data_IF_331452094287
#
_entry.id   IF_331452094287
#
_cell.length_a   1.000
_cell.length_b   1.000
_cell.length_c   1.000
_cell.angle_alpha   90.00
_cell.angle_beta   90.00
_cell.angle_gamma   90.00
#
_symmetry.space_group_name_H-M   'P 1'
#
loop_
_entity.id
_entity.type
_entity.pdbx_description
1 polymer ?
#
# COMPACT_ATOMS: atom_id res chain seq x y z
N UNK A 1 18.97 -7.09 23.53
CA UNK A 1 17.85 -6.86 22.50
C UNK A 1 16.56 -7.32 22.71
N UNK A 2 15.46 -6.56 23.24
CA UNK A 2 14.44 -7.52 23.22
C UNK A 2 13.09 -6.62 23.07
N UNK A 3 11.96 -7.28 22.99
CA UNK A 3 10.67 -7.51 22.36
C UNK A 3 9.93 -7.29 21.06
N UNK A 4 10.00 -8.31 20.21
CA UNK A 4 8.88 -8.29 19.65
C UNK A 4 7.61 -8.84 19.89
N UNK A 5 6.69 -7.82 20.28
CA UNK A 5 5.48 -8.50 20.46
C UNK A 5 4.71 -8.81 19.18
N UNK A 6 5.17 -10.38 18.57
CA UNK A 6 4.17 -10.97 17.95
C UNK A 6 2.96 -11.04 18.08
N UNK A 7 2.19 -9.83 18.24
CA UNK A 7 0.94 -10.61 19.15
C UNK A 7 -0.25 -11.49 17.88
N UNK A 8 0.52 -13.02 18.66
CA UNK A 8 -0.08 -14.36 18.07
C UNK A 8 -1.70 -14.49 18.26
N UNK A 9 -2.69 -14.35 17.34
CA UNK A 9 -3.93 -14.66 17.98
C UNK A 9 -4.51 -15.91 17.03
N UNK A 10 -4.95 -17.23 17.89
CA UNK A 10 -5.56 -17.50 17.54
C UNK A 10 -6.52 -17.70 16.34
N UNK A 11 -6.78 -18.57 15.20
CA UNK A 11 -7.75 -18.11 14.05
C UNK A 11 -9.05 -17.76 14.24
N UNK A 12 -9.82 -18.54 15.27
CA UNK A 12 -10.87 -18.10 15.71
C UNK A 12 -11.56 -17.00 16.38
N UNK A 13 -9.94 -16.36 17.42
CA UNK A 13 -10.15 -15.24 18.47
C UNK A 13 -9.70 -14.26 16.79
N UNK A 14 -8.92 -14.19 15.69
CA UNK A 14 -8.48 -13.83 14.68
C UNK A 14 -10.37 -12.93 13.71
N UNK A 15 -10.69 -14.57 13.79
CA UNK A 15 -12.29 -14.48 12.55
C UNK A 15 -13.62 -13.54 13.54
N UNK A 16 -13.37 -13.76 14.74
CA UNK A 16 -14.15 -12.84 15.57
C UNK A 16 -13.80 -11.53 15.86
N UNK A 17 -12.62 -10.89 15.83
CA UNK A 17 -12.05 -9.75 15.66
C UNK A 17 -12.20 -8.90 14.63
N UNK A 18 -11.83 -9.52 13.78
CA UNK A 18 -11.90 -8.62 12.24
C UNK A 18 -13.42 -9.00 11.75
N UNK A 19 -14.32 -10.07 12.05
CA UNK A 19 -15.79 -10.35 11.71
C UNK A 19 -15.32 -10.79 9.82
N UNK A 20 -14.20 -12.18 10.28
CA UNK A 20 -13.59 -12.33 9.06
C UNK A 20 -14.13 -14.33 9.05
N UNK A 21 -14.95 -15.12 8.17
CA UNK A 21 -14.99 -16.52 8.38
C UNK A 21 -13.58 -17.01 8.46
N UNK A 22 -13.73 -18.24 9.30
CA UNK A 22 -12.29 -18.68 9.25
C UNK A 22 -11.80 -19.26 7.59
N UNK A 23 -13.03 -19.61 7.47
CA UNK A 23 -12.48 -20.44 5.77
C UNK A 23 -12.05 -18.71 4.93
N UNK A 24 -12.14 -17.56 4.94
CA UNK A 24 -11.98 -16.48 3.98
C UNK A 24 -10.34 -16.24 4.52
N UNK A 25 -9.89 -16.62 6.20
CA UNK A 25 -8.84 -16.72 6.67
C UNK A 25 -7.85 -17.78 5.75
N UNK A 26 -8.55 -18.75 5.89
CA UNK A 26 -7.91 -19.60 5.58
C UNK A 26 -7.10 -19.91 3.73
N UNK A 27 -8.11 -19.34 3.29
CA UNK A 27 -7.85 -18.95 1.74
C UNK A 27 -6.29 -17.67 2.02
N UNK A 28 -6.67 -17.10 2.38
CA UNK A 28 -5.36 -15.80 2.40
C UNK A 28 -4.18 -16.81 2.84
N UNK A 29 -4.53 -17.76 3.78
CA UNK A 29 -2.76 -18.06 3.75
C UNK A 29 -2.83 -19.06 2.40
N UNK A 30 -4.08 -19.68 2.26
CA UNK A 30 -3.19 -20.63 1.18
C UNK A 30 -2.61 -19.70 -0.15
N UNK A 31 -3.36 -18.28 -0.41
CA UNK A 31 -3.27 -17.23 -1.42
C UNK A 31 -1.61 -16.33 -0.93
N UNK A 32 -0.84 -17.55 -0.03
CA UNK A 32 0.40 -16.04 0.70
C UNK A 32 0.29 -15.37 1.16
N UNK A 33 -0.82 -14.82 1.41
CA UNK A 33 -1.24 -13.26 2.01
C UNK A 33 -0.69 -13.46 3.89
N UNK A 34 -1.12 -14.58 4.14
CA UNK A 34 -0.73 -14.38 5.41
C UNK A 34 -0.19 -15.66 5.89
N UNK A 35 0.84 -15.69 6.73
CA UNK A 35 1.18 -16.84 7.07
C UNK A 35 0.78 -17.74 8.36
N UNK A 36 1.00 -18.75 8.01
CA UNK A 36 0.90 -19.81 9.65
C UNK A 36 2.17 -19.87 10.32
N UNK A 37 1.75 -19.53 11.54
CA UNK A 37 3.04 -20.11 12.75
C UNK A 37 2.25 -20.92 13.29
N UNK A 38 2.94 -22.08 13.66
CA UNK A 38 2.40 -23.36 14.49
C UNK A 38 3.01 -23.47 15.71
N UNK A 39 2.18 -23.37 16.95
CA UNK A 39 2.87 -23.34 18.00
C UNK A 39 2.35 -25.04 18.43
N UNK A 40 3.70 -25.18 19.73
CA UNK A 40 4.38 -26.27 19.73
C UNK A 40 2.86 -27.31 20.00
N UNK A 41 1.57 -26.40 20.58
CA UNK A 41 0.63 -27.27 21.24
C UNK A 41 -0.64 -27.73 20.30
N UNK A 42 -0.90 -28.26 19.19
CA UNK A 42 -1.34 -28.28 17.98
C UNK A 42 -2.81 -27.40 18.35
N UNK A 43 -2.48 -25.93 18.77
CA UNK A 43 -3.88 -24.76 18.51
C UNK A 43 -3.21 -24.82 16.98
N UNK A 44 -3.88 -23.98 16.02
CA UNK A 44 -3.54 -23.25 14.84
C UNK A 44 -3.97 -22.52 15.12
N UNK A 45 -2.97 -21.28 14.65
CA UNK A 45 -2.89 -20.15 15.41
C UNK A 45 -2.40 -19.30 14.16
N UNK A 46 -3.18 -18.47 13.38
CA UNK A 46 -2.93 -17.64 12.23
C UNK A 46 -1.99 -16.55 12.67
N UNK A 47 -1.14 -16.54 12.00
CA UNK A 47 -0.23 -14.90 11.81
C UNK A 47 -0.73 -14.31 11.07
N UNK A 48 -1.17 -13.38 11.09
CA UNK A 48 -1.91 -12.00 10.30
C UNK A 48 -0.34 -10.98 10.09
N UNK A 49 0.44 -11.51 9.56
CA UNK A 49 1.74 -10.68 9.30
C UNK A 49 0.92 -9.44 8.51
N UNK A 50 0.36 -8.69 8.67
CA UNK A 50 0.91 -7.28 8.33
C UNK A 50 2.51 -6.60 8.71
N UNK A 51 2.93 -6.41 7.43
CA UNK A 51 4.03 -6.10 7.33
C UNK A 51 3.95 -4.85 8.04
N UNK A 52 4.89 -4.40 9.07
CA UNK A 52 4.62 -3.04 9.79
C UNK A 52 4.97 -2.04 9.11
N UNK A 53 4.76 -0.65 8.88
CA UNK A 53 4.85 0.24 8.20
C UNK A 53 6.60 0.64 7.63
N UNK A 54 7.19 0.28 9.04
CA UNK A 54 8.90 0.64 8.88
C UNK A 54 9.65 -0.70 7.87
N UNK A 55 8.90 -1.42 7.90
CA UNK A 55 9.57 -2.66 7.24
C UNK A 55 8.79 -2.57 5.76
N UNK A 56 7.00 -2.32 5.30
CA UNK A 56 6.66 -1.90 4.42
C UNK A 56 7.73 -1.01 3.64
N UNK A 57 7.85 0.07 4.05
CA UNK A 57 8.83 1.46 3.31
C UNK A 57 10.35 0.29 3.18
N UNK A 58 10.80 -0.21 3.93
CA UNK A 58 11.53 -0.84 3.55
C UNK A 58 11.45 -2.14 2.13
N UNK A 59 11.07 -2.62 2.44
CA UNK A 59 10.36 -3.31 0.93
C UNK A 59 10.06 -2.93 -0.47
N UNK A 60 9.64 -1.60 -0.21
CA UNK A 60 9.20 -0.89 -1.35
C UNK A 60 10.23 0.22 -1.90
N UNK A 61 10.71 0.51 -1.16
CA UNK A 61 12.29 1.64 -1.03
C UNK A 61 13.02 0.38 -1.90
N UNK A 62 13.38 -0.59 -1.99
CA UNK A 62 14.31 -1.82 -2.66
C UNK A 62 13.77 -2.10 -4.04
N UNK A 63 12.19 -2.22 -3.79
CA UNK A 63 11.50 -2.76 -4.56
C UNK A 63 10.89 -1.61 -6.52
N UNK A 64 10.88 -0.93 -5.55
CA UNK A 64 10.23 0.76 -6.41
C UNK A 64 10.80 1.74 -6.04
N UNK A 65 11.61 1.99 -7.45
CA UNK A 65 12.63 2.99 -8.10
C UNK A 65 12.03 4.08 -9.27
N UNK A 66 12.30 5.35 -8.78
CA UNK A 66 11.53 6.50 -9.69
C UNK A 66 12.11 6.27 -11.02
N UNK A 67 12.96 5.61 -10.85
CA UNK A 67 13.85 5.66 -12.24
C UNK A 67 13.03 4.59 -13.30
N UNK A 68 12.40 3.71 -12.94
CA UNK A 68 11.32 2.38 -13.66
C UNK A 68 10.27 3.49 -14.13
N UNK A 69 9.99 4.49 -13.65
CA UNK A 69 9.01 5.71 -14.53
C UNK A 69 9.12 6.89 -15.09
N UNK A 70 10.83 6.79 -15.35
CA UNK A 70 11.17 8.25 -16.02
C UNK A 70 10.87 8.24 -17.54
N UNK A 71 10.55 7.25 -18.53
CA UNK A 71 10.14 7.26 -19.27
C UNK A 71 8.61 7.37 -19.48
N UNK A 72 8.11 8.11 -18.43
CA UNK A 72 6.78 8.99 -18.65
C UNK A 72 6.76 10.32 -18.26
N UNK A 73 8.26 10.83 -17.82
CA UNK A 73 8.37 12.29 -16.96
C UNK A 73 8.31 13.35 -18.54
N UNK A 74 7.46 13.99 -17.79
CA UNK A 74 6.80 15.26 -18.40
C UNK A 74 5.80 14.97 -19.28
N UNK A 75 5.28 13.55 -19.28
CA UNK A 75 4.04 13.17 -19.82
C UNK A 75 2.87 13.68 -19.11
N UNK A 76 1.98 14.56 -19.73
CA UNK A 76 0.43 15.08 -19.30
C UNK A 76 -0.17 13.82 -19.04
N UNK A 77 -0.95 13.62 -17.73
CA UNK A 77 -2.29 12.92 -17.83
C UNK A 77 -3.22 13.53 -16.62
N UNK A 78 -4.37 13.82 -17.53
CA UNK A 78 -5.73 14.54 -16.75
C UNK A 78 -6.07 13.63 -15.38
N UNK A 79 -6.62 13.80 -14.57
CA UNK A 79 -6.91 13.60 -13.27
C UNK A 79 -7.94 12.24 -13.44
N UNK A 80 -9.24 12.48 -14.26
CA UNK A 80 -9.92 11.58 -14.26
C UNK A 80 -9.22 10.11 -15.26
N UNK A 81 -8.09 10.72 -16.55
CA UNK A 81 -7.88 9.71 -16.96
C UNK A 81 -6.63 9.19 -16.08
N UNK A 82 -6.09 9.60 -15.28
CA UNK A 82 -5.56 9.15 -14.19
C UNK A 82 -5.82 7.84 -13.46
N UNK A 83 -7.41 8.32 -12.82
CA UNK A 83 -7.93 7.65 -12.10
C UNK A 83 -8.74 6.51 -13.02
N UNK A 84 -8.77 6.09 -14.01
CA UNK A 84 -9.59 5.46 -14.65
C UNK A 84 -8.37 4.32 -15.28
N UNK A 85 -7.33 4.90 -15.50
CA UNK A 85 -5.86 4.14 -15.97
C UNK A 85 -5.31 3.26 -15.08
N UNK A 86 -5.27 3.65 -13.79
CA UNK A 86 -4.33 3.55 -12.72
C UNK A 86 -5.77 2.99 -11.73
N UNK A 87 -6.98 2.62 -12.08
CA UNK A 87 -7.67 2.63 -10.91
C UNK A 87 -7.46 2.91 -9.28
N UNK A 88 -7.62 4.54 -9.31
CA UNK A 88 -7.45 4.85 -7.84
C UNK A 88 -8.32 5.94 -8.05
N UNK A 89 -9.05 5.67 -7.03
CA UNK A 89 -9.68 7.41 -6.80
C UNK A 89 -9.55 8.86 -7.44
N UNK A 90 -10.15 9.37 -8.02
CA UNK A 90 -10.00 10.65 -7.95
C UNK A 90 -9.74 11.56 -7.23
N UNK A 91 -10.15 11.54 -5.99
CA UNK A 91 -9.93 12.04 -4.70
C UNK A 91 -8.47 12.25 -3.73
N UNK A 92 -8.23 10.53 -4.36
CA UNK A 92 -6.56 10.19 -3.32
C UNK A 92 -5.89 11.13 -4.66
N UNK A 93 -5.88 10.83 -6.01
CA UNK A 93 -4.77 11.47 -7.09
C UNK A 93 -4.80 13.30 -6.40
N UNK A 94 -5.83 13.86 -6.42
CA UNK A 94 -6.45 15.30 -6.08
C UNK A 94 -5.20 15.76 -4.42
N UNK A 95 -5.47 14.52 -4.00
CA UNK A 95 -5.19 14.82 -2.18
C UNK A 95 -3.67 14.51 -2.39
N UNK A 96 -3.17 13.79 -3.43
CA UNK A 96 -1.27 13.56 -3.61
C UNK A 96 -1.49 14.76 -4.14
N UNK A 97 -1.64 15.17 -5.66
CA UNK A 97 -0.94 16.49 -5.94
C UNK A 97 -1.13 17.74 -5.32
N UNK A 98 -2.42 17.77 -4.20
CA UNK A 98 -2.19 18.85 -3.47
C UNK A 98 -0.88 19.06 -2.52
N UNK A 99 -0.24 17.59 -1.92
CA UNK A 99 0.78 17.30 -1.14
C UNK A 99 2.21 17.58 -2.01
N UNK A 100 1.83 17.84 -3.16
CA UNK A 100 3.00 17.75 -4.22
C UNK A 100 3.80 16.39 -4.37
N UNK A 101 2.91 15.62 -3.74
CA UNK A 101 3.59 14.06 -4.28
C UNK A 101 3.68 14.01 -5.97
N UNK A 102 2.89 14.55 -6.35
CA UNK A 102 2.74 14.32 -7.68
C UNK A 102 2.62 15.78 -8.50
N UNK A 103 3.55 16.01 -8.78
CA UNK A 103 3.59 17.04 -10.02
C UNK A 103 2.72 17.86 -10.66
N UNK A 104 2.01 18.78 -11.11
CA UNK A 104 1.02 19.41 -11.61
C UNK A 104 1.53 20.12 -12.34
N UNK A 105 1.20 19.76 -13.77
CA UNK A 105 2.03 20.30 -15.13
C UNK A 105 1.15 21.66 -15.63
N UNK A 106 0.02 21.18 -15.70
CA UNK A 106 -1.14 22.34 -15.64
C UNK A 106 -2.59 22.30 -14.88
N UNK A 107 -2.92 23.86 -14.17
CA UNK A 107 -4.01 24.08 -13.26
C UNK A 107 -4.86 24.86 -13.79
N UNK A 108 -6.11 24.48 -14.22
CA UNK A 108 -6.93 25.41 -14.91
C UNK A 108 -8.56 25.34 -14.15
N UNK A 109 -9.30 26.02 -13.92
CA UNK A 109 -10.84 25.83 -13.30
C UNK A 109 -11.45 24.52 -13.49
N UNK A 110 -11.31 23.80 -14.49
CA UNK A 110 -12.02 22.21 -14.85
C UNK A 110 -10.90 21.70 -15.59
N UNK A 111 -9.56 22.13 -15.15
CA UNK A 111 -8.34 21.33 -15.76
C UNK A 111 -7.31 20.78 -14.83
N UNK A 112 -7.30 19.69 -14.83
CA UNK A 112 -6.11 19.12 -13.16
C UNK A 112 -5.09 17.96 -14.56
N UNK A 113 -3.98 18.90 -15.15
CA UNK A 113 -2.87 17.76 -15.96
C UNK A 113 -1.55 17.45 -14.32
N UNK A 114 -1.29 16.37 -14.92
CA UNK A 114 -0.43 15.97 -13.87
C UNK A 114 0.65 15.11 -14.46
N UNK A 115 1.70 15.28 -14.01
CA UNK A 115 2.75 14.39 -14.85
C UNK A 115 3.19 13.08 -14.50
N UNK A 116 2.89 12.32 -15.49
CA UNK A 116 2.18 10.71 -15.62
C UNK A 116 3.49 9.52 -15.07
N UNK A 117 4.78 10.07 -14.60
CA UNK A 117 5.72 9.23 -14.26
C UNK A 117 5.40 9.40 -12.62
N UNK A 118 5.18 10.76 -11.84
CA UNK A 118 4.87 10.92 -10.87
C UNK A 118 3.56 10.58 -10.34
N UNK A 119 2.54 10.02 -11.13
CA UNK A 119 0.70 9.49 -10.86
C UNK A 119 1.48 7.84 -10.79
N UNK A 120 2.23 7.26 -11.76
CA UNK A 120 2.69 6.05 -11.78
C UNK A 120 3.38 5.21 -10.91
N UNK A 121 4.03 6.43 -10.76
CA UNK A 121 5.06 6.17 -9.38
C UNK A 121 4.63 5.73 -7.83
N UNK A 122 3.40 6.91 -7.47
CA UNK A 122 2.68 7.46 -6.30
C UNK A 122 1.94 6.06 -6.09
N UNK A 123 0.73 5.86 -7.35
CA UNK A 123 -0.18 4.49 -7.04
C UNK A 123 0.82 3.21 -7.24
N UNK A 124 2.06 3.37 -7.73
CA UNK A 124 2.67 2.14 -7.68
C UNK A 124 3.02 1.63 -6.09
N UNK A 125 3.69 2.70 -5.10
CA UNK A 125 3.62 2.45 -4.17
C UNK A 125 2.28 2.19 -3.06
N UNK A 126 1.44 2.87 -3.35
CA UNK A 126 0.33 2.96 -2.75
C UNK A 126 -0.19 1.79 -2.46
N UNK A 127 -0.31 1.32 -3.85
CA UNK A 127 -1.14 -0.39 -4.28
C UNK A 127 -0.15 -1.39 -3.42
N UNK A 128 0.89 -0.87 -3.60
CA UNK A 128 1.85 -2.14 -3.11
C UNK A 128 2.38 -2.31 -1.40
N UNK A 129 1.74 -0.70 -1.01
CA UNK A 129 1.93 -0.50 0.36
C UNK A 129 0.70 -1.27 0.93
N UNK A 130 -0.66 -1.14 -0.03
CA UNK A 130 -1.79 -1.42 0.22
C UNK A 130 -1.97 -3.22 0.26
N UNK A 131 -1.33 -3.93 -0.50
CA UNK A 131 -1.12 -5.33 -0.58
C UNK A 131 -0.19 -5.57 0.90
N UNK A 132 0.88 -5.13 1.18
CA UNK A 132 1.31 -5.70 1.75
C UNK A 132 1.27 -5.19 3.34
N UNK A 133 0.41 -4.11 4.10
CA UNK A 133 -0.43 -3.72 5.24
C UNK A 133 -2.01 -4.13 5.05
N UNK A 134 -2.18 -4.69 4.25
CA UNK A 134 -3.62 -5.26 4.26
C UNK A 134 -5.03 -3.87 4.37
N UNK A 135 -4.40 -2.75 4.58
CA UNK A 135 -5.09 -1.72 4.74
C UNK A 135 -4.82 -0.69 3.95
N UNK A 136 -5.42 0.40 3.66
CA UNK A 136 -5.84 1.60 2.66
C UNK A 136 -5.47 2.64 3.84
N UNK A 137 -5.22 2.45 4.68
CA UNK A 137 -5.41 3.75 5.73
C UNK A 137 -3.19 3.88 6.20
N UNK A 138 -2.69 2.32 6.81
CA UNK A 138 -1.18 2.03 6.92
C UNK A 138 -1.08 2.39 4.89
N UNK A 139 -1.53 1.69 4.15
CA UNK A 139 -1.01 2.57 2.80
C UNK A 139 -0.72 4.24 2.43
N UNK A 140 -1.48 4.60 3.26
CA UNK A 140 -1.65 6.42 2.93
C UNK A 140 -0.21 6.30 4.10
N UNK A 141 0.05 5.92 5.36
CA UNK A 141 0.94 6.64 5.94
C UNK A 141 2.33 5.27 5.19
N UNK A 142 2.68 4.63 4.66
CA UNK A 142 3.32 4.15 4.01
C UNK A 142 4.06 5.07 3.07
N UNK A 143 3.01 5.59 2.22
CA UNK A 143 3.44 6.28 0.85
C UNK A 143 3.87 7.91 1.46
N UNK A 144 3.05 8.38 2.43
CA UNK A 144 4.00 9.76 3.05
C UNK A 144 5.46 9.48 3.70
N UNK A 145 5.51 8.29 4.30
CA UNK A 145 7.13 7.70 4.76
C UNK A 145 8.10 7.80 3.35
N UNK A 146 7.62 6.59 2.29
CA UNK A 146 8.62 6.44 1.42
C UNK A 146 9.10 7.99 0.93
N UNK A 147 8.14 8.61 0.18
CA UNK A 147 8.05 10.09 -0.02
C UNK A 147 8.86 10.72 0.35
N UNK A 148 8.66 10.77 1.81
CA UNK A 148 9.81 12.11 2.89
C UNK A 148 10.73 10.99 2.38
N UNK A 149 11.21 9.93 2.36
CA UNK A 149 12.56 9.08 2.61
C UNK A 149 13.50 9.94 1.41
N UNK A 150 13.09 10.08 0.30
CA UNK A 150 14.02 10.28 -1.13
C UNK A 150 14.00 11.75 -1.05
N UNK A 151 13.11 13.15 -0.44
CA UNK A 151 12.99 14.30 -0.42
C UNK A 151 14.20 14.46 0.56
#
# INVERSE_FOLDING_TARGET
>A
MTIQLETRIPLEEAAKKYDVSIKALTRLVQDGIIRLAHTKKGDNVITVSTVDNATAVRIILDEIRPEQYEHLRGERIRLMEASRKYDVADQSLYRWAERQYIHILDQGVQRLELDEANVAYVVTIYKRAQELTGSPIKAGWVLKQVLNTMN
#
